data_IF_768676384642
#
_entry.id   IF_768676384642
#
_cell.length_a   1.000
_cell.length_b   1.000
_cell.length_c   1.000
_cell.angle_alpha   90.00
_cell.angle_beta   90.00
_cell.angle_gamma   90.00
#
_symmetry.space_group_name_H-M   'P 1'
#
loop_
_entity.id
_entity.type
_entity.pdbx_description
1 polymer ?
#
# COMPACT_ATOMS: atom_id res chain seq x y z
N UNK A 1 13.86 -6.17 11.50
CA UNK A 1 12.01 -6.80 11.15
C UNK A 1 12.97 -7.72 9.96
N UNK A 2 13.45 -8.98 10.33
CA UNK A 2 14.42 -10.05 9.55
C UNK A 2 13.52 -10.84 8.67
N UNK A 3 11.91 -11.18 8.71
CA UNK A 3 11.54 -11.90 7.85
C UNK A 3 11.52 -11.27 6.21
N UNK A 4 11.61 -9.87 5.89
CA UNK A 4 11.38 -9.64 5.28
C UNK A 4 13.06 -9.29 3.67
N UNK A 5 13.58 -9.38 4.68
CA UNK A 5 15.08 -9.73 3.89
C UNK A 5 15.33 -11.13 3.50
N UNK A 6 14.72 -12.01 4.13
CA UNK A 6 14.60 -13.85 3.91
C UNK A 6 13.64 -14.02 3.03
N UNK A 7 12.43 -13.33 2.33
CA UNK A 7 11.41 -13.26 1.42
C UNK A 7 12.00 -12.91 -0.06
N UNK A 8 12.59 -13.73 -1.03
CA UNK A 8 13.13 -13.58 -1.77
C UNK A 8 12.51 -13.02 -3.21
N UNK A 9 11.07 -13.58 -3.40
CA UNK A 9 10.01 -13.70 -4.42
C UNK A 9 8.80 -12.26 -3.72
N UNK A 10 8.09 -11.76 -4.93
CA UNK A 10 7.23 -10.94 -4.48
C UNK A 10 6.18 -11.76 -4.18
N UNK A 11 5.42 -12.75 -4.35
CA UNK A 11 4.73 -14.29 -4.11
C UNK A 11 4.72 -13.69 -2.50
N UNK A 12 5.93 -14.45 -2.14
CA UNK A 12 5.55 -14.68 -1.15
C UNK A 12 6.14 -13.44 0.29
N UNK A 13 6.35 -12.11 -0.64
CA UNK A 13 6.28 -11.00 0.31
C UNK A 13 4.37 -10.99 0.31
N UNK A 14 3.88 -10.87 -0.86
CA UNK A 14 2.07 -10.89 -1.30
C UNK A 14 1.69 -11.72 -0.26
N UNK A 15 1.81 -13.21 0.27
CA UNK A 15 1.74 -13.88 0.96
C UNK A 15 1.95 -13.96 2.43
N UNK A 16 2.84 -13.13 2.70
CA UNK A 16 3.13 -12.49 4.20
C UNK A 16 2.12 -11.18 4.43
N UNK A 17 2.09 -10.23 3.36
CA UNK A 17 1.19 -9.00 3.26
C UNK A 17 -0.24 -9.33 3.67
N UNK A 18 -0.92 -10.45 2.50
CA UNK A 18 -2.53 -10.33 3.02
C UNK A 18 -2.57 -11.46 4.49
N UNK A 19 -1.89 -12.07 5.39
CA UNK A 19 -1.93 -12.48 6.76
C UNK A 19 -2.13 -11.29 8.02
N UNK A 20 -1.57 -9.86 7.35
CA UNK A 20 -1.64 -8.65 8.62
C UNK A 20 -2.68 -7.96 7.85
N UNK A 21 -3.38 -7.40 9.15
CA UNK A 21 -4.76 -6.56 8.83
C UNK A 21 -3.90 -5.24 8.41
N UNK A 22 -4.59 -4.81 7.48
CA UNK A 22 -4.16 -3.20 7.08
C UNK A 22 -4.13 -2.23 8.23
N UNK A 23 -5.05 -2.65 9.32
CA UNK A 23 -5.69 -1.35 10.36
C UNK A 23 -4.35 -2.08 11.70
N UNK A 24 -3.96 -3.09 11.65
CA UNK A 24 -2.50 -2.70 12.91
C UNK A 24 -1.39 -2.48 12.35
N UNK A 25 -1.27 -2.05 10.85
CA UNK A 25 0.10 -1.02 10.21
C UNK A 25 0.76 -0.39 11.08
N UNK A 26 0.18 0.54 11.51
CA UNK A 26 0.21 1.63 12.38
C UNK A 26 0.82 1.31 13.55
N UNK A 27 0.14 0.05 14.05
CA UNK A 27 0.94 -0.68 15.12
C UNK A 27 2.00 -1.36 15.12
N UNK A 28 1.95 -2.11 14.22
CA UNK A 28 2.94 -3.26 13.54
C UNK A 28 4.92 -2.47 13.45
N UNK A 29 4.18 -1.56 12.32
CA UNK A 29 5.60 -1.01 12.50
C UNK A 29 6.33 0.39 12.88
N UNK A 30 4.91 1.24 14.09
CA UNK A 30 5.44 2.40 14.84
C UNK A 30 6.49 3.22 13.94
N UNK A 31 8.11 3.22 14.73
CA UNK A 31 9.26 3.60 14.85
C UNK A 31 9.85 3.12 13.71
N UNK A 32 9.65 1.72 13.41
CA UNK A 32 10.74 0.60 12.69
C UNK A 32 10.20 1.10 10.81
N UNK A 33 9.36 1.62 10.37
CA UNK A 33 8.93 2.49 9.56
C UNK A 33 10.06 2.96 8.52
N UNK A 34 11.03 2.97 7.44
CA UNK A 34 12.10 3.24 6.80
C UNK A 34 11.17 3.72 5.35
N UNK A 35 12.07 4.27 4.85
CA UNK A 35 11.95 4.53 3.04
C UNK A 35 12.55 3.07 2.53
N UNK A 36 13.25 2.32 2.85
CA UNK A 36 13.46 1.12 1.93
C UNK A 36 12.75 0.31 2.15
N UNK A 37 11.93 0.23 2.91
CA UNK A 37 11.02 -1.01 3.93
C UNK A 37 9.35 -0.98 2.87
N UNK A 38 9.44 0.49 3.30
CA UNK A 38 8.15 1.33 2.06
C UNK A 38 7.96 0.90 1.01
N UNK A 39 9.53 1.08 -0.25
CA UNK A 39 9.39 0.97 -1.53
C UNK A 39 9.12 -0.62 -1.80
N UNK A 40 9.72 -2.21 -0.64
CA UNK A 40 9.51 -2.79 -0.89
C UNK A 40 8.03 -3.96 -0.80
N UNK A 41 7.08 -2.95 0.28
CA UNK A 41 5.84 -3.16 0.33
C UNK A 41 4.82 -2.43 -0.48
N UNK A 42 5.84 -1.16 -1.58
CA UNK A 42 4.98 -0.87 -2.73
C UNK A 42 4.82 -1.56 -4.01
N UNK A 43 6.16 -2.13 -4.12
CA UNK A 43 6.53 -2.98 -4.92
C UNK A 43 6.02 -4.30 -4.82
N UNK A 44 5.26 -4.84 -3.87
CA UNK A 44 4.78 -6.45 -3.54
C UNK A 44 3.41 -5.94 -3.65
N UNK A 45 2.96 -4.38 -3.46
CA UNK A 45 1.61 -4.49 -4.09
C UNK A 45 1.17 -4.61 -4.91
N UNK A 46 2.11 -3.46 -6.05
CA UNK A 46 1.77 -3.01 -7.54
C UNK A 46 2.26 -4.98 -8.15
N UNK A 47 3.43 -5.70 -7.64
CA UNK A 47 2.89 -6.71 -8.53
C UNK A 47 2.33 -7.60 -8.48
N UNK A 48 1.51 -7.86 -6.82
CA UNK A 48 0.21 -8.39 -6.71
C UNK A 48 -1.09 -7.80 -7.41
N UNK A 49 -1.03 -6.47 -7.72
CA UNK A 49 -1.92 -5.56 -8.22
C UNK A 49 -1.85 -6.89 -9.78
N UNK A 50 -1.16 -6.45 -10.61
CA UNK A 50 -0.31 -6.81 -12.04
C UNK A 50 -0.55 -8.68 -12.24
N UNK A 51 -0.27 -9.03 -11.17
CA UNK A 51 -0.35 -10.25 -11.15
C UNK A 51 -1.81 -10.82 -11.48
N UNK A 52 -2.48 -10.51 -11.10
CA UNK A 52 -4.22 -10.51 -11.29
C UNK A 52 -4.84 -9.16 -10.42
N UNK A 53 -5.64 -8.69 -11.94
CA UNK A 53 -5.99 -7.52 -12.22
C UNK A 53 -7.40 -7.73 -11.62
N UNK A 54 -8.40 -8.48 -11.50
CA UNK A 54 -9.37 -8.79 -11.89
C UNK A 54 -10.06 -9.78 -9.89
N UNK A 55 -8.86 -10.00 -9.44
CA UNK A 55 -8.98 -10.85 -8.16
C UNK A 55 -9.52 -9.29 -7.12
N UNK A 56 -10.48 -9.44 -6.72
CA UNK A 56 -11.22 -8.25 -5.96
C UNK A 56 -11.02 -8.38 -4.48
N UNK A 57 -10.26 -9.21 -3.67
CA UNK A 57 -10.03 -9.77 -2.60
C UNK A 57 -8.67 -9.21 -2.46
N UNK A 58 -7.65 -9.27 -3.49
CA UNK A 58 -6.34 -8.69 -4.05
C UNK A 58 -6.67 -7.27 -3.36
N UNK A 59 -7.60 -6.48 -4.59
CA UNK A 59 -7.75 -5.46 -4.94
C UNK A 59 -8.55 -4.86 -2.99
N UNK A 60 -9.23 -5.12 -2.75
CA UNK A 60 -9.54 -4.90 -1.40
C UNK A 60 -8.66 -4.91 -0.35
N UNK A 61 -7.63 -5.62 0.00
CA UNK A 61 -6.48 -5.71 0.71
C UNK A 61 -5.52 -4.66 0.28
N UNK A 62 -5.13 -4.24 -0.93
CA UNK A 62 -3.98 -3.53 -1.46
C UNK A 62 -5.13 -2.27 -1.33
N UNK A 63 -5.97 -1.81 -1.63
CA UNK A 63 -6.70 -0.71 -0.97
C UNK A 63 -6.61 -0.29 0.32
N UNK A 64 -6.96 -1.43 1.10
CA UNK A 64 -6.68 -0.95 2.61
C UNK A 64 -5.60 -0.96 3.34
N UNK A 65 -4.45 -1.17 2.68
CA UNK A 65 -3.22 -1.02 2.87
C UNK A 65 -2.34 0.13 2.66
N UNK A 66 -2.95 0.57 1.45
CA UNK A 66 -2.70 1.93 0.52
C UNK A 66 -3.41 3.12 1.67
N UNK A 67 -4.68 3.41 1.90
CA UNK A 67 -5.67 3.46 3.41
C UNK A 67 -4.90 3.84 4.50
N UNK A 68 -4.52 2.79 5.21
CA UNK A 68 -3.73 2.58 6.06
C UNK A 68 -2.33 2.76 7.01
N UNK A 69 -1.41 2.93 5.98
CA UNK A 69 -0.35 2.93 5.46
C UNK A 69 0.60 4.11 5.94
N UNK A 70 -0.60 5.48 5.66
CA UNK A 70 -0.57 6.90 6.08
C UNK A 70 -0.79 7.26 7.49
N UNK A 71 -1.37 6.18 8.50
CA UNK A 71 -1.38 6.55 9.37
C UNK A 71 -0.47 6.26 10.42
N UNK A 72 0.76 5.58 9.58
CA UNK A 72 1.91 4.87 10.58
C UNK A 72 2.43 6.37 11.27
N UNK A 73 3.19 6.21 12.48
CA UNK A 73 3.70 7.52 12.80
C UNK A 73 4.86 7.52 12.02
N UNK A 74 5.42 9.07 11.79
CA UNK A 74 6.41 9.33 11.03
C UNK A 74 6.29 8.80 9.46
N UNK A 75 5.27 8.52 9.05
CA UNK A 75 4.92 7.87 7.37
C UNK A 75 5.29 9.75 6.86
N UNK A 76 4.61 10.40 7.00
CA UNK A 76 5.10 11.69 6.31
C UNK A 76 6.67 11.90 6.43
N UNK A 77 7.59 11.49 7.22
CA UNK A 77 8.80 12.01 6.93
C UNK A 77 9.57 11.14 6.42
N UNK A 78 9.03 9.78 6.55
CA UNK A 78 9.42 8.04 5.87
C UNK A 78 9.26 8.51 4.25
N UNK A 79 7.90 9.26 3.78
CA UNK A 79 7.63 9.43 2.04
C UNK A 79 8.54 10.45 1.92
N UNK A 80 9.02 11.76 2.93
CA UNK A 80 10.23 12.48 2.24
C UNK A 80 10.89 12.29 2.05
N UNK A 81 11.27 10.87 2.70
CA UNK A 81 13.54 10.46 1.95
C UNK A 81 13.19 9.32 1.33
N UNK A 82 12.01 9.18 0.25
CA UNK A 82 11.96 8.35 -0.64
C UNK A 82 11.66 9.71 -1.56
N UNK A 83 13.13 8.73 -2.69
CA UNK A 83 12.90 9.08 -4.18
C UNK A 83 11.79 9.69 -5.02
N UNK A 84 12.18 10.48 -6.06
CA UNK A 84 10.69 10.74 -6.73
C UNK A 84 10.11 9.33 -7.76
N UNK A 85 11.08 8.11 -8.10
CA UNK A 85 10.98 7.13 -8.59
C UNK A 85 10.01 6.21 -7.54
N UNK A 86 10.56 6.25 -6.76
CA UNK A 86 9.72 5.20 -5.26
C UNK A 86 8.63 5.68 -5.15
N UNK A 87 8.17 6.79 -5.11
CA UNK A 87 6.69 7.83 -5.17
C UNK A 87 6.31 7.22 -6.12
N UNK A 88 6.25 7.32 -7.34
CA UNK A 88 5.86 6.73 -9.03
C UNK A 88 5.43 5.28 -8.61
N UNK A 89 5.62 4.41 -7.29
CA UNK A 89 5.07 3.03 -7.37
C UNK A 89 3.82 3.32 -6.82
N UNK A 90 3.71 4.26 -5.56
CA UNK A 90 2.73 4.56 -4.87
C UNK A 90 1.64 5.25 -5.61
N UNK A 91 1.82 6.10 -6.66
CA UNK A 91 0.50 6.57 -8.15
C UNK A 91 0.78 5.23 -8.82
N UNK A 92 1.64 4.62 -9.71
CA UNK A 92 0.94 3.55 -10.13
C UNK A 92 0.22 2.24 -9.45
N UNK A 93 0.52 2.28 -8.03
CA UNK A 93 -0.66 1.15 -7.08
C UNK A 93 -2.05 2.39 -7.15
N UNK A 94 -2.28 3.42 -7.21
CA UNK A 94 -3.24 4.15 -6.84
C UNK A 94 -4.28 4.01 -8.69
N UNK A 95 -3.49 4.39 -9.18
CA UNK A 95 -4.01 4.02 -10.74
C UNK A 95 -4.23 3.04 -11.14
N UNK A 96 -3.65 2.03 -10.68
CA UNK A 96 -4.38 0.06 -10.73
C UNK A 96 -5.43 0.01 -9.92
N UNK A 97 -5.43 0.46 -8.95
CA UNK A 97 -6.70 0.47 -7.74
C UNK A 97 -8.01 1.56 -8.56
N UNK A 98 -7.67 2.47 -9.38
CA UNK A 98 -8.81 3.39 -9.72
C UNK A 98 -9.35 3.12 -10.99
N UNK A 99 -8.43 1.59 -12.06
CA UNK A 99 -8.86 1.60 -13.22
C UNK A 99 -9.59 0.02 -12.61
N UNK A 100 -9.68 -0.75 -11.63
CA UNK A 100 -10.13 -1.82 -11.30
C UNK A 100 -11.49 -1.42 -10.75
N UNK A 101 -12.08 0.21 -10.63
CA UNK A 101 -13.26 0.33 -9.71
C UNK A 101 -14.28 0.03 -10.70
N UNK A 102 -14.39 -1.21 -11.38
CA UNK A 102 -15.73 -1.22 -12.36
C UNK A 102 -16.65 -2.22 -10.83
N UNK A 103 -17.77 -1.31 -10.62
CA UNK A 103 -18.83 -1.63 -9.78
C UNK A 103 -18.42 -2.47 -8.57
N UNK A 104 -19.01 -0.69 -7.50
CA UNK A 104 -19.37 -1.63 -5.92
C UNK A 104 -19.25 -0.69 -5.13
N UNK A 105 -20.57 -0.13 -4.52
CA UNK A 105 -20.96 0.21 -3.31
C UNK A 105 -20.22 0.87 -2.11
N UNK A 106 -19.33 1.47 -2.61
CA UNK A 106 -18.79 1.70 -1.24
C UNK A 106 -19.10 3.37 -1.06
N UNK A 107 -19.75 3.29 0.16
CA UNK A 107 -20.23 4.80 0.52
C UNK A 107 -19.61 5.79 0.70
N UNK A 108 -19.64 6.94 0.77
CA UNK A 108 -19.19 8.15 0.70
C UNK A 108 -17.77 8.42 1.56
N UNK A 109 -18.05 7.84 2.79
CA UNK A 109 -17.12 7.86 3.69
C UNK A 109 -15.77 7.02 3.33
N UNK A 110 -15.83 6.01 2.51
CA UNK A 110 -14.62 5.18 1.98
C UNK A 110 -14.15 6.18 1.10
N UNK A 111 -15.05 6.60 0.32
CA UNK A 111 -14.20 7.74 -0.82
C UNK A 111 -13.16 9.06 -0.18
N UNK A 112 -14.23 9.16 0.44
CA UNK A 112 -13.30 10.63 1.26
C UNK A 112 -12.04 10.02 1.99
N UNK A 113 -11.76 9.09 2.78
CA UNK A 113 -10.76 8.27 3.30
C UNK A 113 -9.69 8.07 2.12
N UNK A 114 -10.21 7.65 1.00
CA UNK A 114 -8.95 7.44 -0.13
C UNK A 114 -8.75 8.46 -0.37
N UNK A 115 -9.14 9.24 -0.73
CA UNK A 115 -9.35 11.02 -1.24
C UNK A 115 -7.93 11.65 -0.31
N UNK A 116 -8.69 11.30 0.87
CA UNK A 116 -7.35 12.40 2.23
C UNK A 116 -6.35 11.35 1.77
N UNK A 117 -6.24 9.68 1.89
CA UNK A 117 -5.12 9.00 1.50
C UNK A 117 -4.31 9.28 0.46
N UNK A 118 -4.71 9.23 -0.61
CA UNK A 118 -4.46 10.23 -1.88
C UNK A 118 -3.56 11.20 -1.81
N UNK A 119 -3.90 12.33 -1.40
CA UNK A 119 -3.33 13.46 -0.95
C UNK A 119 -2.37 13.26 -0.16
N UNK A 120 -2.47 12.47 1.01
CA UNK A 120 -1.14 12.27 1.79
C UNK A 120 0.11 11.44 1.23
N UNK A 121 -0.33 10.76 0.36
CA UNK A 121 0.72 10.05 -0.51
C UNK A 121 1.55 11.04 -1.73
N UNK A 122 0.92 12.28 -1.85
CA UNK A 122 1.34 13.05 -2.65
C UNK A 122 0.57 12.71 -4.30
N UNK A 123 -0.34 12.29 -4.33
CA UNK A 123 -0.79 11.34 -5.55
C UNK A 123 -1.89 12.26 -5.81
N UNK A 124 -2.21 12.41 -6.99
CA UNK A 124 -3.12 13.67 -7.52
C UNK A 124 -3.79 13.07 -9.44
#
# INVERSE_FOLDING_TARGET
MRIWNELTTEGERWDVLRQIPATRLPALFKTSLNASLLVVILHSLRAALEADRKDRERISIVRAYMVNLPRVPRFTTVSLMMSGKERADAQAVWDLLGRSHGDGVEGEMGKRKEDGSRSIWGCH
#
